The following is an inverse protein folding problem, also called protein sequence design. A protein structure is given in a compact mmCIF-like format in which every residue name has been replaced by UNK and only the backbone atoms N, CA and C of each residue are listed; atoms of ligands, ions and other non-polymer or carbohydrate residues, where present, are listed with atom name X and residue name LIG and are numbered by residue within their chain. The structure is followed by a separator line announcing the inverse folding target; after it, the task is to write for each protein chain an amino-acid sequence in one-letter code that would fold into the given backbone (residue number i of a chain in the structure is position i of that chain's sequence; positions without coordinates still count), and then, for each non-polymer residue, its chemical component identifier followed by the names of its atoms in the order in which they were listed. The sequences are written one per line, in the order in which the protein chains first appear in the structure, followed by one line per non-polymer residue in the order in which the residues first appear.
data_IF_520408490742
#
_entry.id   IF_520408490742
#
_cell.length_a   1.000
_cell.length_b   1.000
_cell.length_c   1.000
_cell.angle_alpha   90.00
_cell.angle_beta   90.00
_cell.angle_gamma   90.00
#
_symmetry.space_group_name_H-M   'P 1'
#
loop_
_entity.id
_entity.type
_entity.pdbx_description
1 polymer ?
#
# COMPACT_ATOMS: atom_id res chain seq x y z
N UNK A 1 -21.74 1.95 1.71
CA UNK A 1 -21.64 2.78 3.35
C UNK A 1 -20.67 2.31 4.25
N UNK A 2 -20.03 1.60 4.77
CA UNK A 2 -19.06 1.52 5.37
C UNK A 2 -18.04 2.63 5.43
N UNK A 3 -17.47 2.51 4.11
CA UNK A 3 -16.43 3.96 4.07
C UNK A 3 -16.56 5.32 4.49
N UNK A 4 -18.26 5.55 4.46
CA UNK A 4 -18.81 6.85 4.74
C UNK A 4 -18.54 7.02 6.09
N UNK A 5 -18.94 5.85 6.65
CA UNK A 5 -18.76 5.90 8.43
C UNK A 5 -17.61 5.82 9.10
N UNK A 6 -16.25 5.31 8.38
CA UNK A 6 -15.00 5.93 8.42
C UNK A 6 -14.87 6.99 8.46
N UNK A 7 -15.07 7.45 7.25
CA UNK A 7 -14.88 9.15 7.07
C UNK A 7 -15.08 10.18 7.95
N UNK A 8 -16.54 9.60 8.35
CA UNK A 8 -17.11 10.83 9.38
C UNK A 8 -16.46 10.52 10.57
N UNK A 9 -16.05 8.74 11.33
CA UNK A 9 -15.80 8.64 12.41
C UNK A 9 -14.12 9.68 12.62
N UNK A 10 -13.49 9.48 11.23
CA UNK A 10 -12.68 10.14 11.24
C UNK A 10 -12.36 11.72 11.07
N UNK A 11 -13.77 12.62 10.77
CA UNK A 11 -14.20 13.30 10.69
C UNK A 11 -14.17 14.05 12.46
N UNK A 12 -14.82 13.26 13.00
CA UNK A 12 -15.33 13.41 14.30
C UNK A 12 -14.03 13.54 15.09
N UNK A 13 -12.36 12.62 14.89
CA UNK A 13 -11.70 12.36 15.67
C UNK A 13 -10.73 14.09 15.45
N UNK A 14 -11.10 14.33 13.83
CA UNK A 14 -10.50 16.11 13.89
C UNK A 14 -10.87 17.15 14.35
N UNK A 15 -12.19 16.93 14.74
CA UNK A 15 -12.98 17.70 14.91
C UNK A 15 -12.82 18.13 16.58
N UNK A 16 -12.73 17.17 17.64
CA UNK A 16 -12.27 17.00 18.51
C UNK A 16 -10.83 18.12 18.79
N UNK A 17 -10.28 17.43 17.81
CA UNK A 17 -8.41 18.05 18.16
C UNK A 17 -7.75 17.73 18.80
N UNK A 18 -8.55 16.29 19.75
CA UNK A 18 -7.64 15.49 20.83
C UNK A 18 -7.98 13.91 20.63
N UNK A 19 -7.25 13.56 20.80
CA UNK A 19 -7.30 11.73 20.57
C UNK A 19 -6.69 10.68 22.01
N UNK A 20 -7.11 10.14 22.21
CA UNK A 20 -6.44 9.47 23.21
C UNK A 20 -6.23 8.07 22.71
N UNK A 21 -5.53 7.16 23.71
CA UNK A 21 -5.31 5.69 23.35
C UNK A 21 -6.59 5.16 22.95
N UNK A 22 -7.24 4.99 23.89
CA UNK A 22 -8.42 4.41 23.88
C UNK A 22 -9.44 4.76 22.68
N UNK A 23 -9.06 6.09 22.30
CA UNK A 23 -10.16 6.57 21.04
C UNK A 23 -9.18 6.29 19.80
N UNK A 24 -8.04 6.22 19.55
CA UNK A 24 -7.03 5.37 18.59
C UNK A 24 -7.50 3.61 18.66
N UNK A 25 -7.47 3.17 19.53
CA UNK A 25 -7.60 1.86 19.67
C UNK A 25 -8.96 1.13 19.32
N UNK A 26 -10.27 2.16 19.34
CA UNK A 26 -11.25 1.97 18.88
C UNK A 26 -11.33 2.47 17.37
N UNK A 27 -11.00 2.97 17.34
CA UNK A 27 -11.01 3.81 15.64
C UNK A 27 -10.44 2.55 14.63
N UNK A 28 -9.16 1.94 15.12
CA UNK A 28 -8.05 0.91 14.50
C UNK A 28 -9.66 -0.55 14.95
N UNK A 29 -10.36 -0.95 15.74
CA UNK A 29 -10.71 -1.93 16.06
C UNK A 29 -11.89 -1.90 14.96
N UNK A 30 -12.52 -0.60 14.29
CA UNK A 30 -13.91 -0.67 13.41
C UNK A 30 -13.07 -1.34 12.07
N UNK A 31 -12.29 -1.73 12.18
CA UNK A 31 -11.13 -2.75 10.95
C UNK A 31 -12.18 -4.00 11.11
N UNK A 32 -11.61 -4.43 12.28
CA UNK A 32 -12.44 -6.17 12.55
C UNK A 32 -13.87 -6.31 12.46
N UNK A 33 -14.75 -4.76 13.26
CA UNK A 33 -16.05 -4.71 12.89
C UNK A 33 -16.68 -4.88 11.35
N UNK A 34 -15.84 -4.23 10.81
CA UNK A 34 -15.73 -4.13 8.99
C UNK A 34 -15.61 -5.51 8.65
N UNK A 35 -14.62 -6.39 8.59
CA UNK A 35 -14.26 -7.95 8.44
C UNK A 35 -15.46 -8.72 9.49
N UNK A 36 -15.90 -8.75 10.23
CA UNK A 36 -16.91 -9.37 10.85
C UNK A 36 -18.50 -8.99 9.83
N UNK A 37 -18.50 -7.95 9.65
CA UNK A 37 -19.91 -7.60 9.34
C UNK A 37 -19.77 -8.14 7.49
N UNK A 38 -19.03 -8.10 6.87
CA UNK A 38 -18.56 -8.69 5.60
C UNK A 38 -18.88 -10.12 5.91
N UNK A 39 -18.07 -10.63 6.56
CA UNK A 39 -18.22 -12.52 6.69
C UNK A 39 -19.46 -13.09 7.49
N UNK A 40 -19.93 -12.16 8.22
CA UNK A 40 -21.72 -12.03 9.07
C UNK A 40 -22.64 -11.75 7.17
N UNK A 41 -22.11 -10.84 6.78
CA UNK A 41 -23.26 -10.89 5.24
C UNK A 41 -22.98 -12.16 4.47
N UNK A 42 -21.80 -12.47 4.32
CA UNK A 42 -21.66 -13.58 3.37
C UNK A 42 -22.07 -14.85 3.75
N UNK A 43 -21.98 -14.91 5.25
CA UNK A 43 -22.94 -16.47 5.42
C UNK A 43 -24.80 -16.48 5.79
N UNK A 44 -25.19 -14.99 5.75
CA UNK A 44 -26.69 -14.72 5.47
C UNK A 44 -27.16 -15.17 4.16
N UNK A 45 -25.94 -14.30 2.88
CA UNK A 45 -26.55 -14.47 1.39
C UNK A 45 -26.15 -15.78 1.46
N UNK A 46 -25.15 -17.01 1.84
CA UNK A 46 -25.18 -18.59 1.63
C UNK A 46 -25.59 -19.18 2.36
N UNK A 47 -26.65 -18.92 3.17
CA UNK A 47 -27.80 -19.67 3.71
C UNK A 47 -28.96 -19.58 2.86
N UNK A 48 -29.60 -18.21 2.23
CA UNK A 48 -30.59 -17.73 1.28
C UNK A 48 -30.43 -18.35 0.07
N UNK A 49 -29.16 -18.53 -0.76
CA UNK A 49 -28.56 -19.26 -1.67
C UNK A 49 -29.05 -20.19 -1.62
N UNK A 50 -28.86 -21.46 -0.37
CA UNK A 50 -29.00 -23.02 -0.40
C UNK A 50 -30.17 -23.08 -0.02
N UNK A 51 -31.00 -22.18 0.45
CA UNK A 51 -32.41 -22.48 0.76
C UNK A 51 -33.30 -22.70 -0.46
N UNK A 52 -32.72 -21.59 -1.43
CA UNK A 52 -33.78 -21.67 -2.97
C UNK A 52 -32.85 -22.85 -3.77
N UNK A 53 -31.69 -23.09 -3.46
CA UNK A 53 -30.84 -23.97 -4.53
C UNK A 53 -30.98 -25.77 -3.45
N UNK A 54 -32.03 -25.60 -2.64
CA UNK A 54 -32.58 -26.99 -2.15
C UNK A 54 -33.41 -27.91 -3.01
N UNK A 55 -34.22 -26.38 -3.85
CA UNK A 55 -35.30 -27.43 -5.16
C UNK A 55 -34.70 -27.40 -6.27
N UNK A 56 -33.50 -27.05 -6.63
CA UNK A 56 -32.81 -27.58 -7.73
C UNK A 56 -31.62 -28.44 -7.34
N UNK A 57 -31.38 -30.10 -8.01
CA UNK A 57 -30.47 -31.10 -7.93
C UNK A 57 -28.98 -30.42 -7.25
N UNK A 58 -28.55 -31.60 -6.41
CA UNK A 58 -27.59 -31.43 -6.08
C UNK A 58 -25.95 -31.56 -6.66
N UNK A 59 -25.20 -30.66 -6.59
CA UNK A 59 -23.89 -30.71 -6.82
C UNK A 59 -22.78 -30.66 -5.68
N UNK A 60 -22.47 -31.35 -5.52
CA UNK A 60 -21.57 -31.79 -3.89
C UNK A 60 -20.47 -30.92 -4.47
N UNK A 61 -19.98 -29.50 -3.91
CA UNK A 61 -18.95 -28.90 -3.65
C UNK A 61 -19.49 -27.65 -2.25
N UNK A 62 -18.56 -27.99 -1.03
CA UNK A 62 -19.15 -26.98 -0.02
C UNK A 62 -18.73 -25.74 -0.25
N UNK A 63 -18.74 -24.73 -1.23
CA UNK A 63 -17.76 -23.81 -1.44
C UNK A 63 -18.77 -22.89 -1.54
N UNK A 64 -18.70 -21.51 -0.22
CA UNK A 64 -19.36 -20.32 -0.70
C UNK A 64 -19.19 -18.98 -2.06
N UNK A 65 -20.49 -19.20 -1.81
CA UNK A 65 -20.39 -18.74 -3.34
C UNK A 65 -19.79 -17.45 -3.65
N UNK A 66 -19.64 -16.06 -2.94
CA UNK A 66 -18.82 -15.15 -3.18
C UNK A 66 -17.56 -15.38 -2.71
N UNK A 67 -16.92 -16.16 -2.28
CA UNK A 67 -15.18 -16.62 -1.83
C UNK A 67 -14.75 -17.22 -2.95
N UNK A 68 -16.07 -18.03 -3.58
CA UNK A 68 -15.38 -18.27 -5.03
C UNK A 68 -15.56 -17.60 -5.86
N UNK A 69 -16.30 -16.21 -6.20
CA UNK A 69 -16.34 -15.36 -7.01
C UNK A 69 -14.65 -14.54 -7.10
N UNK A 70 -14.96 -14.20 -5.83
CA UNK A 70 -13.53 -13.28 -5.30
C UNK A 70 -12.52 -13.58 -5.38
N UNK A 71 -12.06 -15.50 -5.20
CA UNK A 71 -11.08 -15.90 -5.67
C UNK A 71 -10.88 -16.65 -7.17
N UNK A 72 -12.27 -16.32 -7.80
CA UNK A 72 -12.31 -16.73 -9.08
C UNK A 72 -11.57 -14.77 -9.83
N UNK A 73 -11.97 -13.93 -9.39
CA UNK A 73 -11.92 -12.49 -9.22
C UNK A 73 -10.07 -12.05 -8.65
N UNK A 74 -10.16 -12.92 -7.98
CA UNK A 74 -8.42 -12.81 -7.60
C UNK A 74 -7.69 -13.41 -7.89
N UNK A 75 -8.09 -14.58 -8.78
CA UNK A 75 -6.90 -15.55 -9.88
C UNK A 75 -7.25 -14.86 -11.20
N UNK A 76 -8.56 -13.88 -11.02
CA UNK A 76 -8.37 -13.27 -12.80
C UNK A 76 -7.02 -12.04 -12.59
N UNK A 77 -7.86 -11.11 -11.36
CA UNK A 77 -6.88 -9.96 -11.05
C UNK A 77 -5.32 -10.86 -10.67
N UNK A 78 -4.64 -11.75 -10.21
CA UNK A 78 -3.46 -12.31 -10.43
C UNK A 78 -3.03 -12.15 -11.85
N UNK A 79 -3.70 -13.60 -12.55
CA UNK A 79 -3.39 -13.66 -14.43
C UNK A 79 -3.15 -12.10 -14.32
N UNK A 80 -3.57 -10.90 -14.41
CA UNK A 80 -3.85 -9.58 -15.18
C UNK A 80 -2.74 -9.38 -14.71
N UNK A 81 -2.30 -9.11 -13.06
CA UNK A 81 -1.65 -8.28 -12.62
C UNK A 81 0.08 -9.18 -12.29
N UNK A 82 0.25 -10.28 -12.89
CA UNK A 82 1.61 -10.48 -13.46
C UNK A 82 2.06 -10.57 -14.16
N UNK A 83 1.12 -10.52 -15.31
CA UNK A 83 1.74 -9.58 -16.80
C UNK A 83 1.76 -8.30 -16.90
N UNK A 84 1.24 -7.52 -15.68
CA UNK A 84 1.57 -6.06 -15.51
C UNK A 84 2.77 -6.23 -14.90
N UNK A 85 3.16 -6.56 -14.00
CA UNK A 85 4.29 -6.81 -13.11
C UNK A 85 5.36 -7.37 -13.71
N UNK A 86 5.24 -8.30 -14.44
CA UNK A 86 6.45 -9.13 -15.54
C UNK A 86 6.18 -8.25 -16.87
N UNK A 87 5.73 -7.54 -17.13
CA UNK A 87 5.88 -6.26 -18.24
C UNK A 87 6.76 -5.66 -18.10
N UNK A 88 6.93 -5.05 -16.69
CA UNK A 88 8.16 -4.46 -16.06
C UNK A 88 9.28 -5.11 -16.06
N UNK A 89 9.39 -6.09 -16.39
CA UNK A 89 11.03 -7.25 -16.71
C UNK A 89 10.71 -7.18 -17.98
N UNK A 90 9.36 -7.90 -18.68
CA UNK A 90 9.87 -8.25 -20.19
C UNK A 90 9.04 -7.30 -21.23
N UNK A 91 9.67 -6.10 -21.40
CA UNK A 91 9.19 -5.76 -22.77
C UNK A 91 9.67 -6.46 -23.78
N UNK A 92 9.60 -7.41 -24.52
CA UNK A 92 9.48 -8.26 -25.73
C UNK A 92 8.63 -8.76 -26.66
N UNK A 93 7.98 -7.85 -26.78
CA UNK A 93 7.76 -8.60 -28.59
C UNK A 93 6.60 -7.64 -29.26
N UNK A 94 6.57 -6.33 -29.49
CA UNK A 94 6.20 -5.62 -30.20
C UNK A 94 7.59 -4.95 -31.32
N UNK A 95 7.91 -5.78 -32.47
CA UNK A 95 8.78 -5.17 -33.53
C UNK A 95 8.12 -4.17 -34.20
N UNK A 96 8.59 -2.75 -34.00
CA UNK A 96 8.79 -1.85 -34.87
C UNK A 96 9.42 -0.69 -34.15
N UNK A 97 9.88 -0.19 -32.98
CA UNK A 97 10.52 0.76 -33.05
C UNK A 97 11.41 0.62 -32.01
N UNK A 98 13.11 0.47 -32.59
CA UNK A 98 14.41 -0.30 -32.02
C UNK A 98 15.55 0.60 -31.70
N UNK A 99 15.56 1.60 -31.71
CA UNK A 99 16.43 2.63 -31.49
C UNK A 99 16.70 3.57 -30.32
N UNK A 100 16.12 4.56 -30.13
CA UNK A 100 15.70 5.25 -29.02
C UNK A 100 15.90 4.79 -27.80
N UNK A 101 14.97 3.55 -27.30
CA UNK A 101 14.28 2.99 -26.14
C UNK A 101 15.60 1.95 -25.30
N UNK A 102 16.80 1.94 -26.34
CA UNK A 102 17.89 1.34 -25.93
C UNK A 102 18.87 1.81 -24.65
N UNK A 103 18.88 3.64 -25.45
CA UNK A 103 19.79 4.32 -24.76
C UNK A 103 18.79 4.70 -23.33
N UNK A 104 17.48 4.65 -23.35
CA UNK A 104 16.74 5.64 -22.17
C UNK A 104 16.50 4.55 -21.46
N UNK A 105 16.93 2.94 -21.40
CA UNK A 105 16.46 1.51 -20.65
C UNK A 105 18.13 1.80 -19.69
N UNK A 106 19.11 1.80 -20.72
CA UNK A 106 20.41 1.96 -19.97
C UNK A 106 20.71 3.29 -19.47
N UNK A 107 20.67 4.36 -19.44
CA UNK A 107 20.31 5.59 -18.62
C UNK A 107 19.54 5.01 -17.23
N UNK A 108 18.51 4.41 -17.50
CA UNK A 108 17.10 4.37 -16.54
C UNK A 108 18.40 3.15 -15.45
N UNK A 109 19.12 1.87 -16.26
CA UNK A 109 19.88 1.02 -15.44
C UNK A 109 20.81 1.94 -14.50
N UNK A 110 21.47 2.81 -15.47
CA UNK A 110 22.83 3.31 -14.40
C UNK A 110 22.40 4.22 -13.69
N UNK A 111 20.96 5.07 -13.32
CA UNK A 111 20.73 5.84 -12.64
C UNK A 111 19.90 4.67 -11.63
N UNK A 112 19.36 3.72 -11.54
CA UNK A 112 18.65 2.58 -10.84
C UNK A 112 19.68 2.09 -9.80
N UNK A 113 21.29 1.67 -10.70
CA UNK A 113 22.13 1.15 -10.11
C UNK A 113 22.67 1.10 -8.80
N UNK A 114 22.71 3.04 -8.60
CA UNK A 114 23.26 3.49 -7.02
C UNK A 114 22.56 3.08 -5.81
N UNK A 115 21.39 2.83 -6.02
CA UNK A 115 19.83 2.46 -5.29
C UNK A 115 19.87 0.79 -5.08
N UNK A 116 19.67 -0.26 -6.42
CA UNK A 116 19.56 -1.05 -6.41
C UNK A 116 20.83 -2.08 -5.96
N UNK A 117 21.67 -1.79 -6.49
CA UNK A 117 23.46 -2.15 -5.50
C UNK A 117 23.08 -2.19 -3.80
N UNK A 118 23.03 -1.82 -2.99
CA UNK A 118 22.80 -1.93 -1.71
C UNK A 118 21.67 -2.38 -1.53
N UNK A 119 20.40 -1.88 -2.37
CA UNK A 119 19.61 -2.70 -1.92
C UNK A 119 19.51 -4.56 -2.00
N UNK A 120 20.01 -4.75 -2.69
CA UNK A 120 20.85 -5.90 -3.07
C UNK A 120 21.08 -6.43 -2.08
N UNK A 121 22.21 -5.53 -1.97
CA UNK A 121 23.24 -6.38 -1.01
C UNK A 121 23.25 -6.69 0.64
N UNK A 122 22.13 -6.07 1.03
CA UNK A 122 21.23 -6.02 2.48
C UNK A 122 20.10 -6.56 2.61
N UNK A 123 19.33 -7.07 1.49
CA UNK A 123 18.38 -7.89 1.71
C UNK A 123 18.76 -9.24 1.02
N UNK A 124 18.80 -10.57 2.48
CA UNK A 124 18.82 -11.61 1.99
C UNK A 124 17.95 -12.50 1.26
N UNK A 125 18.32 -12.54 -0.22
CA UNK A 125 17.25 -13.66 -1.09
C UNK A 125 17.30 -15.42 -0.55
N UNK A 126 16.29 -15.50 -0.58
CA UNK A 126 16.10 -16.76 -0.02
C UNK A 126 15.46 -17.60 -1.40
N UNK A 127 15.21 -17.34 -2.51
CA UNK A 127 15.06 -17.80 -3.71
C UNK A 127 15.68 -18.70 -4.63
N UNK A 128 15.49 -20.13 -4.82
CA UNK A 128 16.33 -21.27 -5.29
C UNK A 128 16.76 -20.74 -6.70
N UNK A 129 16.39 -19.81 -7.39
CA UNK A 129 16.58 -19.42 -8.71
C UNK A 129 17.55 -18.35 -8.83
N UNK A 130 17.91 -17.43 -7.31
CA UNK A 130 18.36 -15.94 -7.58
C UNK A 130 19.03 -16.80 -6.53
N UNK A 131 19.84 -17.60 -6.04
CA UNK A 131 20.26 -17.76 -5.13
C UNK A 131 22.03 -17.60 -5.35
N UNK A 132 22.77 -16.50 -4.68
CA UNK A 132 24.19 -16.83 -4.64
C UNK A 132 25.30 -16.57 -2.77
N UNK A 133 26.23 -17.20 -2.64
CA UNK A 133 26.73 -18.03 -1.47
C UNK A 133 27.06 -16.54 -0.77
N UNK A 134 27.96 -15.78 -2.34
CA UNK A 134 28.61 -14.61 -1.65
C UNK A 134 27.36 -13.32 -1.26
N UNK A 135 26.21 -13.30 -1.91
CA UNK A 135 25.50 -12.16 -1.69
C UNK A 135 24.75 -12.77 -0.45
N UNK A 136 24.87 -13.84 -0.15
CA UNK A 136 24.22 -14.02 0.99
C UNK A 136 24.86 -13.52 2.27
N UNK A 137 25.93 -13.86 2.22
CA UNK A 137 27.02 -13.83 2.99
C UNK A 137 27.21 -11.79 3.48
N UNK A 138 27.04 -11.18 2.34
CA UNK A 138 27.41 -10.02 2.23
C UNK A 138 26.23 -9.72 2.63
N UNK A 139 24.74 -9.68 2.96
CA UNK A 139 23.74 -9.07 3.29
C UNK A 139 23.58 -9.14 4.80
N UNK A 140 24.29 -10.56 5.18
CA UNK A 140 23.93 -10.66 6.35
C UNK A 140 25.00 -10.02 7.12
N UNK A 141 26.12 -9.39 6.88
CA UNK A 141 27.24 -8.91 7.14
C UNK A 141 26.93 -7.82 7.26
N UNK A 142 26.02 -6.97 6.13
CA UNK A 142 25.93 -5.74 6.14
C UNK A 142 24.49 -5.44 6.71
N UNK A 143 23.81 -6.22 7.29
CA UNK A 143 22.18 -5.88 7.55
C UNK A 143 22.15 -5.05 9.17
N UNK A 144 22.67 -5.90 9.82
CA UNK A 144 22.59 -5.10 11.00
C UNK A 144 23.41 -3.61 10.91
N UNK A 145 24.32 -3.53 10.37
CA UNK A 145 24.92 -1.96 10.21
C UNK A 145 24.18 -1.00 9.71
N UNK A 146 23.71 -1.59 8.81
CA UNK A 146 22.25 -0.79 8.25
C UNK A 146 21.40 0.05 8.99
N UNK A 147 21.30 -1.08 9.37
CA UNK A 147 19.96 -0.79 10.66
C UNK A 147 20.58 -0.10 11.93
N UNK A 148 21.91 0.06 12.18
CA UNK A 148 22.61 1.33 13.25
C UNK A 148 22.23 2.19 12.44
N UNK A 149 23.16 2.78 11.05
CA UNK A 149 23.20 3.72 10.74
C UNK A 149 21.85 4.46 10.66
N UNK A 150 20.65 3.79 9.95
CA UNK A 150 18.77 4.84 10.05
C UNK A 150 18.94 5.04 11.92
N UNK A 151 19.21 4.10 12.87
CA UNK A 151 19.06 4.78 13.99
C UNK A 151 19.82 5.81 14.30
N UNK A 152 20.77 5.96 14.00
CA UNK A 152 21.80 7.11 13.80
C UNK A 152 21.02 8.34 13.62
N UNK A 153 20.93 8.10 12.31
CA UNK A 153 20.50 9.49 11.13
C UNK A 153 18.80 9.46 11.92
N UNK A 154 17.66 8.94 11.97
CA UNK A 154 16.46 9.12 12.63
C UNK A 154 16.25 9.48 14.21
N UNK A 155 16.94 8.75 14.82
CA UNK A 155 17.23 8.32 16.29
C UNK A 155 18.09 9.52 17.01
N UNK A 156 18.07 9.08 18.10
CA UNK A 156 19.35 9.81 19.66
C UNK A 156 20.66 9.37 19.07
N UNK A 157 21.91 10.72 18.83
CA UNK A 157 23.24 10.15 18.38
C UNK A 157 23.77 8.86 19.19
N UNK A 158 23.80 7.67 18.01
CA UNK A 158 24.19 6.50 19.25
C UNK A 158 25.60 6.63 19.08
N UNK A 159 25.84 6.05 20.33
CA UNK A 159 27.67 5.92 20.78
C UNK A 159 28.12 5.10 19.62
N UNK A 160 29.65 5.50 19.31
CA UNK A 160 30.26 4.41 17.72
C UNK A 160 30.24 3.38 18.22
N UNK A 161 30.44 3.26 19.98
CA UNK A 161 30.23 1.91 20.25
C UNK A 161 29.28 0.70 19.50
N UNK A 162 27.74 1.30 19.52
CA UNK A 162 26.60 0.48 19.01
C UNK A 162 26.98 0.31 17.51
N UNK A 163 27.27 1.02 16.56
CA UNK A 163 28.31 0.93 15.16
C UNK A 163 29.32 -0.14 15.73
N UNK A 164 30.35 -0.06 16.31
CA UNK A 164 31.23 -1.41 16.22
C UNK A 164 30.33 -2.44 16.67
N UNK A 165 29.42 -2.42 17.45
CA UNK A 165 28.85 -3.83 18.18
C UNK A 165 28.25 -4.73 17.02
N UNK A 166 26.99 -3.62 16.04
CA UNK A 166 26.62 -4.55 14.87
C UNK A 166 27.87 -4.65 13.89
N UNK A 167 28.80 -3.63 13.78
CA UNK A 167 29.61 -4.74 13.07
C UNK A 167 29.83 -6.26 13.53
N UNK A 168 30.64 -6.29 14.63
CA UNK A 168 31.04 -7.52 15.32
C UNK A 168 29.90 -8.62 14.76
N UNK A 169 28.77 -8.16 15.10
CA UNK A 169 27.42 -8.94 15.39
C UNK A 169 27.54 -9.63 13.86
N UNK A 170 27.37 -8.60 12.82
CA UNK A 170 27.05 -9.28 11.33
C UNK A 170 28.39 -9.72 11.09
N UNK A 171 29.49 -9.49 11.30
CA UNK A 171 30.73 -10.50 10.95
C UNK A 171 30.42 -12.04 11.32
N UNK A 172 30.51 -11.90 12.89
CA UNK A 172 29.91 -13.24 13.13
C UNK A 172 28.71 -13.94 12.90
N UNK A 173 27.79 -13.29 12.27
CA UNK A 173 26.75 -14.25 11.67
C UNK A 173 27.31 -14.29 10.03
N UNK A 174 27.79 -13.25 9.57
CA UNK A 174 28.30 -13.93 8.61
C UNK A 174 29.33 -14.93 8.31
N UNK A 175 30.24 -15.07 9.01
CA UNK A 175 30.91 -16.19 9.20
C UNK A 175 30.70 -17.99 9.49
N UNK A 176 29.52 -17.55 10.10
CA UNK A 176 29.23 -18.65 10.95
C UNK A 176 28.25 -19.26 9.74
N UNK A 177 27.36 -18.16 8.65
CA UNK A 177 26.41 -18.91 7.23
C UNK A 177 27.83 -19.06 6.18
N UNK A 178 29.44 -18.74 6.74
CA UNK A 178 29.84 -19.13 5.38
C UNK A 178 30.80 -20.20 5.65
N UNK A 179 30.84 -21.14 7.12
CA UNK A 179 30.91 -22.17 7.85
C UNK A 179 29.62 -22.97 7.54
N UNK A 180 28.62 -22.94 7.56
CA UNK A 180 27.33 -23.43 7.92
C UNK A 180 26.52 -23.77 6.01
N UNK A 181 26.74 -23.09 5.21
CA UNK A 181 26.37 -22.97 3.79
C UNK A 181 26.89 -24.01 2.56
N UNK A 182 26.54 -25.21 2.75
CA UNK A 182 26.78 -26.06 1.25
C UNK A 182 26.55 -25.12 0.16
N UNK A 183 27.25 -24.20 -0.54
CA UNK A 183 27.06 -23.35 -1.74
C UNK A 183 25.97 -23.42 -2.77
N UNK A 184 25.38 -24.16 -2.74
CA UNK A 184 24.51 -24.82 -3.96
C UNK A 184 22.97 -24.56 -3.45
N UNK A 185 22.83 -24.62 -2.34
CA UNK A 185 21.49 -24.45 -1.76
C UNK A 185 20.73 -23.56 -0.99
N UNK A 186 19.82 -22.85 -0.91
CA UNK A 186 19.29 -22.06 0.57
C UNK A 186 19.79 -22.52 1.62
N UNK A 187 19.59 -22.47 2.81
CA UNK A 187 20.01 -22.96 4.35
C UNK A 187 18.45 -23.71 4.75
N UNK A 188 18.16 -24.90 4.36
CA UNK A 188 16.80 -25.25 4.76
C UNK A 188 16.22 -25.65 6.56
N UNK A 189 17.29 -25.83 7.05
CA UNK A 189 17.43 -25.62 8.35
C UNK A 189 17.00 -24.22 9.47
N UNK A 190 17.16 -23.14 8.68
CA UNK A 190 16.45 -21.70 9.27
C UNK A 190 15.78 -21.09 8.22
N UNK A 191 15.08 -21.59 7.26
CA UNK A 191 14.45 -20.86 6.35
C UNK A 191 13.45 -19.47 6.93
N UNK A 192 12.87 -20.06 7.60
CA UNK A 192 11.99 -18.95 8.72
C UNK A 192 12.82 -17.90 9.17
N UNK A 193 13.62 -17.77 9.81
CA UNK A 193 14.97 -17.18 10.17
C UNK A 193 15.32 -16.03 9.02
N UNK A 194 15.12 -17.09 7.97
CA UNK A 194 16.51 -16.07 6.44
C UNK A 194 14.91 -15.24 5.92
N UNK A 195 13.74 -15.69 5.75
CA UNK A 195 12.65 -15.06 5.38
C UNK A 195 12.28 -13.83 6.30
N UNK A 196 12.17 -14.13 7.74
CA UNK A 196 12.10 -13.03 8.32
C UNK A 196 12.69 -11.79 8.07
N UNK A 197 14.45 -11.73 8.38
CA UNK A 197 15.26 -11.04 7.94
C UNK A 197 15.33 -10.52 6.59
N UNK A 198 14.74 -11.38 5.17
CA UNK A 198 14.47 -10.15 4.44
C UNK A 198 13.06 -9.79 4.36
N UNK A 199 12.62 -10.28 5.34
CA UNK A 199 11.02 -9.10 5.36
C UNK A 199 11.27 -7.60 6.08
N UNK A 200 12.30 -8.03 7.23
CA UNK A 200 12.70 -6.47 8.08
C UNK A 200 13.57 -5.82 6.93
N UNK A 201 14.31 -6.58 6.48
CA UNK A 201 15.34 -5.65 5.47
C UNK A 201 14.62 -4.95 4.61
N UNK A 202 13.38 -5.62 3.81
CA UNK A 202 12.74 -5.14 2.43
C UNK A 202 11.41 -3.94 3.65
N UNK A 203 11.06 -4.25 4.46
CA UNK A 203 10.29 -3.32 5.50
C UNK A 203 11.16 -1.63 5.68
N UNK A 204 12.81 -2.19 5.99
CA UNK A 204 13.57 -0.95 6.19
C UNK A 204 13.84 0.17 4.89
N UNK A 205 13.95 -1.10 3.87
CA UNK A 205 14.32 -0.52 2.57
C UNK A 205 12.86 0.77 1.91
N UNK A 206 11.92 -0.20 2.03
CA UNK A 206 10.42 0.63 2.27
C UNK A 206 10.50 2.16 2.64
N UNK A 207 10.85 2.11 3.87
CA UNK A 207 10.79 3.21 4.66
C UNK A 207 11.90 4.04 4.38
N UNK A 208 12.77 3.68 3.88
CA UNK A 208 14.39 4.85 3.63
C UNK A 208 13.32 5.76 2.22
N UNK A 209 13.12 4.78 1.50
CA UNK A 209 12.58 4.86 0.18
C UNK A 209 11.45 6.13 0.35
N UNK A 210 10.50 5.74 1.33
CA UNK A 210 9.75 6.17 1.68
C UNK A 210 9.74 8.27 2.24
N UNK A 211 10.96 8.40 3.03
CA UNK A 211 11.56 9.35 3.32
C UNK A 211 11.87 10.06 2.13
N UNK A 212 13.08 9.81 1.93
CA UNK A 212 13.84 9.96 0.99
C UNK A 212 12.53 10.99 -0.26
N UNK A 213 11.68 9.53 -0.54
CA UNK A 213 10.70 10.84 -1.55
C UNK A 213 9.91 11.65 -0.86
N UNK A 214 9.62 11.29 0.34
CA UNK A 214 8.75 13.11 0.71
C UNK A 214 9.88 14.19 0.60
N UNK A 215 11.16 13.80 1.24
CA UNK A 215 12.15 14.63 1.22
C UNK A 215 12.41 15.49 -0.02
N UNK A 216 12.23 14.50 -1.34
CA UNK A 216 12.42 15.46 -2.96
C UNK A 216 11.39 16.21 -2.84
N UNK A 217 9.96 15.76 -2.27
CA UNK A 217 9.19 16.48 -2.72
C UNK A 217 8.97 17.55 -1.99
N UNK A 218 9.05 17.98 -0.52
CA UNK A 218 9.47 18.72 -0.09
C UNK A 218 10.65 19.73 -0.92
N UNK A 219 11.67 19.42 -1.29
CA UNK A 219 12.31 20.10 -1.66
C UNK A 219 12.07 20.39 -3.44
N UNK A 220 11.18 19.83 -4.27
CA UNK A 220 10.25 20.07 -5.59
C UNK A 220 9.28 21.14 -5.22
N UNK A 221 8.37 21.26 -4.26
CA UNK A 221 7.85 22.08 -3.36
C UNK A 221 8.52 23.55 -2.97
N UNK A 222 9.06 23.70 -2.64
CA UNK A 222 10.21 25.00 -2.51
C UNK A 222 10.73 25.30 -3.61
N UNK A 223 11.28 24.76 -4.28
CA UNK A 223 11.76 25.18 -5.73
C UNK A 223 10.55 25.49 -6.78
N UNK A 224 9.41 24.53 -6.54
CA UNK A 224 8.16 25.43 -7.76
C UNK A 224 7.53 26.29 -7.17
N UNK A 225 7.85 26.83 -5.73
CA UNK A 225 6.69 27.90 -4.80
C UNK A 225 5.46 26.97 -4.33
N UNK A 226 5.16 25.92 -4.46
CA UNK A 226 3.71 24.87 -4.03
C UNK A 226 4.32 24.51 -2.70
N UNK A 227 3.14 24.44 -1.74
CA UNK A 227 2.74 23.82 -0.76
C UNK A 227 3.14 22.22 -0.68
N UNK A 228 3.90 21.90 0.01
CA UNK A 228 4.45 20.38 -0.01
C UNK A 228 2.62 19.39 0.36
N UNK A 229 1.98 19.96 1.51
CA UNK A 229 0.88 19.32 1.44
C UNK A 229 -0.39 19.26 0.32
N UNK A 230 -0.26 20.06 -1.05
CA UNK A 230 -0.64 19.89 -1.88
C UNK A 230 -0.25 18.94 -3.06
N UNK A 231 1.40 18.63 -2.73
CA UNK A 231 2.45 17.98 -3.79
C UNK A 231 1.86 16.38 -3.15
N UNK A 232 1.74 16.30 -1.28
CA UNK A 232 1.20 15.08 -0.85
C UNK A 232 -0.03 14.91 -1.87
N UNK A 233 -0.94 15.64 -1.68
CA UNK A 233 -2.74 15.51 -1.60
C UNK A 233 -2.50 14.89 -3.34
N UNK A 234 -1.81 15.33 -4.13
CA UNK A 234 -1.34 15.22 -5.63
C UNK A 234 -0.48 14.16 -6.02
N UNK A 235 0.90 14.58 -6.14
CA UNK A 235 2.14 13.49 -7.03
C UNK A 235 2.09 12.63 -6.27
N UNK A 236 2.15 12.53 -4.71
CA UNK A 236 1.93 11.19 -3.93
C UNK A 236 0.79 10.45 -3.93
N UNK A 237 0.21 11.04 -3.37
CA UNK A 237 -1.85 10.22 -3.76
C UNK A 237 -1.73 9.76 -4.93
N UNK A 238 -1.18 9.93 -6.10
CA UNK A 238 -1.70 9.35 -7.35
C UNK A 238 -0.15 8.34 -7.26
N UNK A 239 0.79 8.93 -7.37
CA UNK A 239 1.46 7.76 -6.91
C UNK A 239 1.05 6.71 -6.54
N UNK A 240 0.74 6.65 -5.20
CA UNK A 240 0.25 5.19 -4.60
C UNK A 240 -0.83 4.89 -4.86
N UNK A 241 -2.33 5.47 -5.76
CA UNK A 241 -2.95 4.89 -6.50
C UNK A 241 -3.42 4.52 -7.92
N UNK A 242 -2.07 4.96 -8.46
CA UNK A 242 -2.23 4.45 -9.91
C UNK A 242 -2.01 3.17 -10.11
N UNK A 243 -0.75 2.77 -9.59
CA UNK A 243 -0.92 1.16 -9.80
C UNK A 243 -2.56 0.31 -9.25
N UNK A 244 -3.17 0.61 -8.63
CA UNK A 244 -4.54 0.43 -8.68
C UNK A 244 -5.27 0.86 -9.67
N UNK A 245 -5.56 1.57 -10.00
CA UNK A 245 -6.32 2.69 -11.19
C UNK A 245 -6.03 1.81 -12.52
N UNK A 246 -4.66 1.29 -12.71
CA UNK A 246 -4.38 0.95 -13.76
C UNK A 246 -5.09 -0.75 -13.42
N UNK A 247 -4.66 -1.53 -12.44
CA UNK A 247 -5.52 -2.62 -12.20
C UNK A 247 -7.01 -2.43 -12.20
N UNK A 248 -7.62 -1.69 -11.72
CA UNK A 248 -8.85 -2.11 -11.84
C UNK A 248 -9.49 -1.37 -12.80
N UNK A 249 -9.11 -0.74 -13.67
CA UNK A 249 -9.36 -0.47 -15.11
C UNK A 249 -9.10 -1.45 -16.51
N UNK A 250 -8.07 -2.03 -15.96
CA UNK A 250 -7.62 -3.40 -16.70
C UNK A 250 -9.07 -4.59 -16.33
N UNK A 251 -9.53 -4.67 -14.76
CA UNK A 251 -9.96 -5.68 -14.41
C UNK A 251 -11.86 -5.42 -15.09
N UNK A 252 -12.12 -4.00 -15.20
CA UNK A 252 -13.13 -3.84 -15.28
C UNK A 252 -13.68 -3.71 -16.98
N UNK A 253 -12.64 -3.84 -17.31
CA UNK A 253 -12.29 -3.82 -19.32
C UNK A 253 -12.73 -5.53 -19.82
N UNK A 254 -11.21 -5.85 -19.12
CA UNK A 254 -11.12 -7.41 -19.34
C UNK A 254 -12.15 -8.52 -18.50
N UNK A 255 -12.86 -8.85 -17.36
CA UNK A 255 -13.37 -9.55 -16.56
C UNK A 255 -14.99 -9.04 -16.45
N UNK A 256 -15.54 -8.99 -17.50
CA UNK A 256 -16.93 -8.64 -17.77
C UNK A 256 -17.47 -8.26 -16.75
N UNK A 257 -19.03 -8.74 -16.40
CA UNK A 257 -19.49 -7.98 -15.86
C UNK A 257 -18.97 -8.06 -14.11
N UNK A 258 -18.56 -9.15 -13.38
CA UNK A 258 -17.79 -9.89 -12.30
C UNK A 258 -16.48 -8.67 -12.20
N UNK A 259 -16.00 -8.33 -12.95
CA UNK A 259 -14.83 -7.48 -13.39
C UNK A 259 -14.95 -6.42 -13.15
N UNK A 260 -16.30 -5.95 -13.18
CA UNK A 260 -16.36 -4.32 -12.74
C UNK A 260 -16.93 -4.52 -11.09
N UNK A 261 -17.40 -5.52 -10.79
CA UNK A 261 -17.77 -5.61 -9.50
C UNK A 261 -16.71 -5.90 -8.17
N UNK A 262 -15.20 -6.51 -8.91
CA UNK A 262 -14.68 -6.58 -7.96
C UNK A 262 -13.82 -5.39 -8.15
N UNK A 263 -13.48 -4.69 -8.96
CA UNK A 263 -13.01 -3.47 -9.48
C UNK A 263 -13.10 -2.43 -8.21
N UNK A 264 -14.51 -2.21 -8.18
CA UNK A 264 -14.98 -1.35 -7.03
C UNK A 264 -14.90 -1.91 -6.05
N UNK A 265 -14.89 -3.31 -5.30
CA UNK A 265 -14.59 -3.86 -4.31
C UNK A 265 -13.43 -3.31 -3.65
N UNK A 266 -11.78 -3.60 -4.40
CA UNK A 266 -10.90 -2.80 -4.62
C UNK A 266 -10.74 -1.70 -4.61
N UNK A 267 -11.66 -0.47 -5.20
CA UNK A 267 -11.02 1.10 -4.73
C UNK A 267 -11.88 1.51 -3.82
N UNK A 268 -13.08 0.94 -3.01
CA UNK A 268 -13.90 0.88 -1.44
C UNK A 268 -12.38 0.04 -0.48
N UNK A 269 -12.41 -0.86 -0.21
CA UNK A 269 -11.50 -1.31 0.30
C UNK A 269 -10.12 -1.41 0.27
N UNK A 270 -9.63 -0.53 -0.23
CA UNK A 270 -8.51 -0.33 -0.35
C UNK A 270 -8.32 0.79 0.62
N UNK A 271 -9.01 2.24 0.29
CA UNK A 271 -8.98 3.10 1.36
C UNK A 271 -9.55 3.18 2.59
N UNK A 272 -10.48 1.90 3.23
CA UNK A 272 -11.41 1.58 4.28
C UNK A 272 -10.03 1.00 5.07
N UNK A 273 -9.30 0.35 4.67
CA UNK A 273 -7.77 -0.60 4.83
C UNK A 273 -6.75 0.92 5.06
N UNK A 274 -6.39 1.47 4.25
CA UNK A 274 -5.59 2.44 4.64
C UNK A 274 -6.14 3.56 5.54
N UNK A 275 -6.97 4.00 5.87
CA UNK A 275 -7.22 4.74 6.81
C UNK A 275 -7.91 4.21 8.18
N UNK A 276 -8.14 2.80 7.98
CA UNK A 276 -8.69 2.34 9.46
C UNK A 276 -7.53 1.40 10.15
N UNK A 277 -6.58 0.72 9.49
CA UNK A 277 -5.81 0.02 9.63
C UNK A 277 -4.28 0.94 9.79
N UNK A 278 -3.88 1.84 8.31
CA UNK A 278 -2.94 2.73 8.16
C UNK A 278 -2.62 3.54 9.42
N UNK A 279 -3.25 4.58 9.48
CA UNK A 279 -4.04 5.78 9.96
C UNK A 279 -3.89 5.45 11.22
N UNK A 280 -5.10 4.19 11.62
CA UNK A 280 -5.29 3.58 13.01
C UNK A 280 -4.54 3.81 13.40
N UNK A 281 -3.45 2.52 13.09
CA UNK A 281 -2.14 2.11 14.00
C UNK A 281 -1.70 3.29 13.79
N UNK A 282 -1.23 4.43 12.86
CA UNK A 282 -0.05 5.43 13.64
C UNK A 282 -0.85 6.33 14.28
N UNK A 283 -2.20 6.36 14.69
CA UNK A 283 -2.81 7.27 16.05
C UNK A 283 -2.27 6.33 17.10
N UNK A 284 -2.41 4.88 17.12
CA UNK A 284 -1.97 4.45 18.40
C UNK A 284 -0.79 4.21 18.83
N UNK A 285 0.28 4.17 17.56
CA UNK A 285 1.74 4.25 18.45
C UNK A 285 1.85 5.73 18.66
N UNK A 286 1.25 7.28 18.04
CA UNK A 286 1.57 8.19 18.52
C UNK A 286 0.62 8.16 19.62
N UNK A 287 -0.04 8.12 20.13
CA UNK A 287 -0.65 7.90 21.41
C UNK A 287 -0.28 7.14 22.49
N UNK A 288 0.39 6.44 21.79
CA UNK A 288 0.79 5.49 23.20
C UNK A 288 2.43 6.15 23.45
N UNK A 289 3.03 6.50 22.78
CA UNK A 289 4.37 7.40 23.25
C UNK A 289 3.76 8.58 23.86
N UNK A 290 2.82 8.82 24.04
CA UNK A 290 2.26 10.37 24.88
C UNK A 290 1.73 10.23 26.02
N UNK A 291 1.28 8.43 26.00
CA UNK A 291 0.32 7.75 27.18
C UNK A 291 0.64 8.62 28.58
N UNK A 292 -0.01 9.01 29.29
CA UNK A 292 -1.32 9.61 29.28
C UNK A 292 -1.96 10.21 28.97
N UNK A 293 -1.34 11.66 28.39
CA UNK A 293 -2.26 12.56 27.84
C UNK A 293 -2.46 12.36 26.54
N UNK A 294 -3.20 13.52 26.18
CA UNK A 294 -4.05 13.33 24.86
C UNK A 294 -3.20 13.56 23.89
N UNK A 295 -3.07 13.04 22.36
CA UNK A 295 -2.05 13.71 21.17
C UNK A 295 -3.00 14.52 20.64
N UNK A 296 -2.77 15.79 20.47
CA UNK A 296 -3.28 16.93 19.65
C UNK A 296 -3.07 16.83 18.28
N UNK A 297 -4.15 16.62 17.34
CA UNK A 297 -4.27 16.38 15.83
C UNK A 297 -4.02 18.00 15.58
N UNK A 298 -2.98 17.59 14.73
CA UNK A 298 -2.75 19.11 13.54
C UNK A 298 -3.87 19.04 12.86
N UNK A 299 -4.24 20.51 12.73
CA UNK A 299 -5.53 20.48 12.17
C UNK A 299 -5.51 21.65 11.13
N UNK A 300 -5.33 21.37 10.10
CA UNK A 300 -5.37 22.62 8.88
C UNK A 300 -6.94 23.01 8.37
N UNK A 301 -7.30 24.42 8.58
CA UNK A 301 -8.72 24.04 7.83
C UNK A 301 -8.86 23.78 6.25
N UNK A 302 -7.36 23.35 5.60
CA UNK A 302 -7.47 22.59 4.27
C UNK A 302 -7.93 21.11 4.38
N UNK A 303 -7.73 20.80 5.48
CA UNK A 303 -8.17 19.17 5.75
C UNK A 303 -9.50 18.91 5.63
N UNK A 304 -10.65 19.60 6.16
CA UNK A 304 -11.79 19.77 6.25
C UNK A 304 -12.83 19.98 4.71
N UNK A 305 -12.04 20.72 3.88
CA UNK A 305 -12.20 20.71 2.57
C UNK A 305 -11.97 19.09 1.99
N UNK A 306 -10.77 18.86 2.11
CA UNK A 306 -10.57 17.40 1.64
C UNK A 306 -11.26 16.45 1.92
N UNK A 307 -11.49 15.98 3.25
CA UNK A 307 -12.70 15.11 3.64
C UNK A 307 -14.21 15.55 2.95
N UNK A 308 -14.55 17.17 2.93
CA UNK A 308 -15.74 17.33 2.62
C UNK A 308 -15.77 16.88 1.25
N UNK A 309 -14.71 16.95 0.46
CA UNK A 309 -15.01 16.65 -1.39
C UNK A 309 -14.57 14.96 -1.62
N UNK A 310 -14.40 14.04 -0.11
CA UNK A 310 -14.30 12.66 -0.37
C UNK A 310 -15.78 12.27 0.22
N UNK A 311 -16.81 12.93 0.80
CA UNK A 311 -17.99 13.14 1.15
C UNK A 311 -18.83 12.82 0.35
N UNK A 312 -18.27 13.60 -0.38
CA UNK A 312 -19.41 14.48 -1.60
C UNK A 312 -19.67 13.35 -2.89
N UNK A 313 -17.79 13.09 -2.89
CA UNK A 313 -18.01 11.67 -3.88
C UNK A 313 -18.76 10.57 -3.68
N UNK A 314 -18.27 10.21 -2.37
CA UNK A 314 -19.10 9.24 -1.64
C UNK A 314 -20.69 9.10 -1.74
N UNK A 315 -21.42 10.34 -1.40
CA UNK A 315 -23.11 10.09 -0.99
C UNK A 315 -23.35 10.59 -2.70
N UNK A 316 -22.75 11.29 -3.90
CA UNK A 316 -22.86 10.66 -5.25
C UNK A 316 -23.39 9.12 -5.70
N UNK A 317 -22.32 8.96 -5.07
CA UNK A 317 -22.33 7.27 -5.37
C UNK A 317 -23.30 6.18 -5.09
N UNK A 318 -23.24 6.68 -3.19
CA UNK A 318 -24.87 6.56 -2.73
C UNK A 318 -25.60 6.36 -3.39
N UNK A 319 -26.31 7.96 -3.61
CA UNK A 319 -27.35 8.38 -4.37
C UNK A 319 -27.94 7.95 -5.52
N UNK A 320 -26.49 7.70 -6.45
CA UNK A 320 -26.58 7.45 -7.82
C UNK A 320 -26.78 6.17 -8.34
N UNK A 321 -25.99 4.96 -7.58
CA UNK A 321 -25.55 3.69 -7.68
C UNK A 321 -27.72 2.70 -7.30
N UNK A 322 -28.03 3.41 -6.40
CA UNK A 322 -29.45 2.92 -6.67
C UNK A 322 -30.46 3.13 -7.41
N UNK A 323 -30.53 4.46 -7.60
CA UNK A 323 -31.14 5.09 -8.89
C UNK A 323 -31.57 4.29 -10.17
N UNK A 324 -30.15 3.85 -10.24
CA UNK A 324 -30.13 3.23 -11.44
C UNK A 324 -29.67 1.83 -11.73
N UNK A 325 -30.19 0.99 -10.58
CA UNK A 325 -30.62 -0.38 -10.27
C UNK A 325 -29.33 -1.02 -9.91
N UNK A 326 -28.57 -0.40 -9.40
CA UNK A 326 -27.55 -1.09 -8.98
C UNK A 326 -26.59 -1.20 -9.91
N UNK A 327 -26.50 -0.66 -11.42
CA UNK A 327 -25.54 -1.11 -12.29
C UNK A 327 -25.26 0.20 -12.47
N UNK A 328 -23.93 -0.24 -12.83
CA UNK A 328 -22.69 0.83 -13.13
C UNK A 328 -22.06 1.67 -14.48
N UNK A 329 -22.94 2.88 -14.85
CA UNK A 329 -23.55 3.67 -15.56
C UNK A 329 -22.22 4.79 -15.66
N UNK A 330 -21.92 5.12 -17.30
CA UNK A 330 -21.34 6.40 -17.60
C UNK A 330 -21.36 7.36 -16.60
N UNK A 331 -22.61 8.03 -16.10
CA UNK A 331 -22.96 9.22 -15.47
C UNK A 331 -22.36 8.68 -14.23
N UNK A 332 -22.15 7.64 -13.52
CA UNK A 332 -21.74 7.59 -12.13
C UNK A 332 -20.03 8.09 -12.08
N UNK A 333 -19.52 7.65 -13.24
CA UNK A 333 -18.26 7.37 -13.35
C UNK A 333 -17.62 9.11 -13.44
N UNK A 334 -18.46 9.44 -14.89
CA UNK A 334 -18.38 11.03 -14.77
C UNK A 334 -18.50 12.16 -13.89
N UNK A 335 -19.62 11.63 -13.22
CA UNK A 335 -20.27 12.74 -11.98
C UNK A 335 -19.35 12.63 -11.07
N UNK A 336 -18.46 11.38 -10.66
CA UNK A 336 -17.12 11.34 -9.47
C UNK A 336 -16.05 11.98 -10.31
N UNK A 337 -15.65 11.49 -11.44
CA UNK A 337 -14.36 12.28 -12.32
C UNK A 337 -14.48 14.01 -11.81
N UNK A 338 -15.72 14.30 -12.51
CA UNK A 338 -16.17 15.89 -12.21
C UNK A 338 -15.87 16.29 -11.01
N UNK A 339 -16.29 15.66 -9.98
CA UNK A 339 -16.27 16.01 -8.07
C UNK A 339 -14.89 15.98 -8.17
N UNK A 340 -14.22 14.99 -8.72
CA UNK A 340 -12.33 14.88 -8.57
C UNK A 340 -11.64 16.09 -9.22
N UNK A 341 -11.93 16.61 -10.18
CA UNK A 341 -11.56 17.63 -11.06
C UNK A 341 -12.00 19.19 -10.79
N UNK A 342 -12.69 19.40 -9.94
CA UNK A 342 -13.94 20.23 -9.24
C UNK A 342 -12.53 20.78 -8.04
N UNK A 343 -12.22 19.60 -7.12
CA UNK A 343 -11.86 19.03 -6.31
C UNK A 343 -10.19 19.90 -6.43
N UNK A 344 -9.17 18.77 -7.38
CA UNK A 344 -8.33 19.48 -8.10
C UNK A 344 -7.90 20.70 -8.11
N UNK A 345 -8.79 21.23 -9.02
CA UNK A 345 -9.22 22.62 -9.55
C UNK A 345 -8.82 23.92 -8.56
N UNK A 346 -10.10 23.68 -7.34
CA UNK A 346 -9.93 24.81 -6.65
C UNK A 346 -8.53 24.13 -5.37
N UNK A 347 -7.91 23.49 -5.32
CA UNK A 347 -6.83 23.26 -4.09
C UNK A 347 -5.99 24.06 -5.44
N UNK A 348 -5.39 23.96 -6.24
CA UNK A 348 -4.54 24.21 -7.01
C UNK A 348 -5.10 25.87 -7.22
N UNK A 349 -5.81 26.12 -7.57
CA UNK A 349 -6.55 28.07 -7.66
C UNK A 349 -6.53 28.71 -6.41
N UNK A 350 -6.41 27.84 -5.36
CA UNK A 350 -6.10 28.95 -3.98
C UNK A 350 -4.58 28.52 -3.65
N UNK A 351 -3.74 27.91 -4.34
CA UNK A 351 -1.91 27.56 -3.77
C UNK A 351 -1.60 28.65 -4.34
N UNK A 352 -2.44 28.91 -5.98
CA UNK A 352 -1.56 30.12 -6.93
C UNK A 352 -2.85 31.31 -6.99
N UNK A 353 -3.65 31.29 -5.85
CA UNK A 353 -4.10 32.02 -5.69
C UNK A 353 -3.71 33.89 -5.48
N UNK A 354 -3.89 35.18 -5.08
CA UNK A 354 -3.18 35.72 -4.36
C UNK A 354 -3.98 35.72 -3.15
N UNK A 355 -2.78 36.01 -1.96
CA UNK A 355 -2.74 35.53 -0.57
C UNK A 355 -3.37 36.45 0.11
#
# INVERSE_FOLDING_TARGET
MFLILCVVCLLVVIIIGKINLWGALAFFFLYFVYVCFIFVSEMYVGEEKCLNSADIEIDDSLDLPMICDMKKAQELSYELRVPLLVNKGEVQSEKTQREDFCVLRKVGYVLELPLDLPRKLTIPNVSQEKWSKSFAIVSITLAPLLLVLIWDFFGPESSIWACGFSGVLGIGCGLLVFFTSDGLHPPKKFNFLWLGLGFLMSITWTYILAEELISLLVSMGLILGISPSILGLTVLAWGNSLGDLVANVTLAKTGGPEGAQVALCGCYAGPIFNTLVGLGLSLIFTTWKAFPSSYIVPTDSTVYEDIGFLLLGLIWALVILPKRDMKLDKFLGVGLLAIYSCFLFLKLAREFGPQ
#
